data_IF_111606610908
#
_entry.id   IF_111606610908
#
_cell.length_a   1.000
_cell.length_b   1.000
_cell.length_c   1.000
_cell.angle_alpha   90.00
_cell.angle_beta   90.00
_cell.angle_gamma   90.00
#
_symmetry.space_group_name_H-M   'P 1'
#
loop_
_entity.id
_entity.type
_entity.pdbx_description
1 polymer ?
#
# COMPACT_ATOMS: atom_id res chain seq x y z
N UNK A 1 -1.35 11.23 9.00
CA UNK A 1 -0.21 11.74 8.26
C UNK A 1 -0.80 11.85 6.94
N UNK A 2 -0.16 12.57 5.52
CA UNK A 2 -0.58 12.36 4.56
C UNK A 2 0.52 11.50 3.81
N UNK A 3 -0.31 10.85 2.92
CA UNK A 3 0.34 9.77 2.38
C UNK A 3 0.54 10.18 0.96
N UNK A 4 2.79 10.16 1.02
CA UNK A 4 3.14 10.09 -0.23
C UNK A 4 2.99 9.94 -1.33
N UNK A 5 2.26 8.92 -1.27
CA UNK A 5 1.37 8.18 -2.83
C UNK A 5 0.91 9.60 -3.74
N UNK A 6 0.00 10.20 -3.07
CA UNK A 6 -0.88 11.48 -3.06
C UNK A 6 0.05 12.61 -4.04
N UNK A 7 1.26 12.49 -4.02
CA UNK A 7 2.47 12.91 -4.75
C UNK A 7 2.01 12.58 -6.74
N UNK A 8 1.92 11.47 -6.85
CA UNK A 8 1.63 11.00 -8.17
C UNK A 8 0.19 11.72 -9.21
N UNK A 9 -0.69 12.58 -7.81
CA UNK A 9 -1.22 12.34 -8.63
C UNK A 9 -1.71 13.99 -9.30
N UNK A 10 -1.04 13.58 -10.82
CA UNK A 10 -0.98 14.75 -11.64
C UNK A 10 -2.17 15.57 -12.15
N UNK A 11 -3.35 15.21 -12.01
CA UNK A 11 -4.88 15.94 -12.51
C UNK A 11 -5.35 16.27 -10.66
N UNK A 12 -4.51 16.15 -9.72
CA UNK A 12 -5.11 16.38 -8.48
C UNK A 12 -5.10 18.13 -7.94
N UNK A 13 -6.22 18.63 -8.21
CA UNK A 13 -6.23 20.02 -8.49
C UNK A 13 -6.82 20.97 -7.18
N UNK A 14 -7.82 20.20 -6.41
CA UNK A 14 -8.36 19.94 -4.96
C UNK A 14 -7.99 19.16 -4.59
N UNK A 15 -7.27 19.87 -3.16
CA UNK A 15 -6.97 19.43 -1.41
C UNK A 15 -7.28 19.54 -0.28
N UNK A 16 -8.21 19.11 0.37
CA UNK A 16 -8.45 19.74 1.47
C UNK A 16 -8.72 18.62 2.59
N UNK A 17 -7.60 18.55 3.76
CA UNK A 17 -7.98 17.82 5.10
C UNK A 17 -7.96 18.40 6.44
N UNK A 18 -8.74 20.00 6.23
CA UNK A 18 -8.52 20.71 7.43
C UNK A 18 -9.17 19.98 8.44
N UNK A 19 -9.46 20.13 9.69
CA UNK A 19 -9.85 20.41 10.72
C UNK A 19 -9.53 18.22 11.25
N UNK A 20 -8.85 17.76 11.15
CA UNK A 20 -8.94 16.22 11.29
C UNK A 20 -7.67 16.50 12.33
N UNK A 21 -7.36 14.83 12.58
CA UNK A 21 -6.02 14.44 13.65
C UNK A 21 -4.95 14.04 12.85
N UNK A 22 -4.56 14.54 11.84
CA UNK A 22 -3.30 14.27 10.79
C UNK A 22 -2.20 14.58 11.67
N UNK A 23 -1.01 14.37 11.74
CA UNK A 23 0.30 14.65 11.96
C UNK A 23 1.67 14.32 11.07
N UNK A 24 2.67 15.02 11.51
CA UNK A 24 3.48 14.65 10.50
C UNK A 24 3.89 15.96 9.55
N UNK A 25 4.76 15.06 8.67
CA UNK A 25 5.22 16.24 7.64
C UNK A 25 4.22 15.76 6.13
N UNK A 26 4.07 17.28 5.47
CA UNK A 26 3.30 17.64 4.43
C UNK A 26 3.93 16.75 3.51
N UNK A 27 4.04 16.02 2.56
CA UNK A 27 4.54 15.51 1.62
C UNK A 27 4.70 16.83 0.61
N UNK A 28 6.49 17.02 -0.06
CA UNK A 28 6.80 18.35 -0.55
C UNK A 28 6.80 18.43 -2.19
N UNK A 29 6.31 16.55 -2.68
CA UNK A 29 6.45 16.55 -4.39
C UNK A 29 4.80 17.01 -4.94
N UNK A 30 4.95 16.17 -5.77
CA UNK A 30 3.74 16.48 -6.58
C UNK A 30 3.09 18.23 -6.36
N UNK A 31 1.82 18.61 -6.41
CA UNK A 31 1.32 19.90 -6.05
C UNK A 31 1.05 19.61 -4.93
N UNK A 32 1.06 19.37 -3.75
CA UNK A 32 1.23 19.63 -2.07
C UNK A 32 1.24 21.30 -1.64
N UNK A 33 2.47 21.67 -2.72
CA UNK A 33 3.06 23.32 -2.54
C UNK A 33 2.09 24.09 -3.56
N UNK A 34 0.66 24.01 -4.22
CA UNK A 34 -0.48 24.77 -5.17
C UNK A 34 -1.20 24.91 -4.12
N UNK A 35 -2.01 23.53 -3.06
CA UNK A 35 -2.56 24.12 -2.27
C UNK A 35 -2.65 25.22 -1.21
N UNK A 36 -3.49 25.64 -0.66
CA UNK A 36 -3.58 27.05 0.28
C UNK A 36 -3.23 26.49 1.97
N UNK A 37 -2.43 26.86 2.57
CA UNK A 37 -2.53 26.45 3.92
C UNK A 37 -3.79 25.99 4.83
N UNK A 38 -4.63 26.80 4.40
CA UNK A 38 -5.99 26.60 5.07
C UNK A 38 -6.50 25.24 4.56
N UNK A 39 -6.20 24.75 3.27
CA UNK A 39 -6.33 23.38 3.24
C UNK A 39 -5.44 22.00 4.23
N UNK A 40 -5.06 22.37 4.88
CA UNK A 40 -3.67 21.39 6.09
C UNK A 40 -3.90 22.07 7.35
N UNK A 41 -5.51 23.48 7.45
CA UNK A 41 -5.60 23.92 8.91
C UNK A 41 -5.95 22.85 9.93
N UNK A 42 -6.02 23.03 11.36
CA UNK A 42 -6.40 22.64 12.52
C UNK A 42 -6.01 20.87 12.25
N UNK A 43 -4.57 20.54 11.99
CA UNK A 43 -4.14 19.57 12.18
C UNK A 43 -2.32 19.64 12.77
N UNK A 44 -2.11 18.77 13.15
CA UNK A 44 0.25 18.81 13.62
C UNK A 44 0.45 18.60 12.97
N UNK A 45 0.10 18.83 11.21
CA UNK A 45 0.88 18.77 10.33
C UNK A 45 1.78 20.04 10.14
N UNK A 46 3.47 19.90 9.65
CA UNK A 46 4.35 20.65 9.57
C UNK A 46 5.13 20.32 8.06
N UNK A 47 5.95 21.66 7.58
CA UNK A 47 6.52 22.07 6.39
C UNK A 47 5.93 23.02 5.93
N UNK A 48 6.52 23.30 4.19
CA UNK A 48 5.93 24.23 3.36
C UNK A 48 4.83 25.04 3.66
N UNK A 49 3.44 24.40 3.57
CA UNK A 49 2.12 25.11 3.84
C UNK A 49 1.61 24.81 4.93
N UNK A 50 2.89 25.06 5.97
CA UNK A 50 2.11 24.41 7.17
C UNK A 50 3.50 25.37 8.54
N UNK A 51 3.14 25.36 10.02
CA UNK A 51 4.98 25.62 10.65
C UNK A 51 5.58 24.69 10.56
N UNK A 52 6.98 25.45 10.56
CA UNK A 52 8.18 24.40 9.68
C UNK A 52 8.32 23.34 11.20
N UNK A 53 8.97 22.00 10.43
CA UNK A 53 8.88 20.81 10.86
C UNK A 53 10.39 21.49 11.87
N UNK A 54 10.26 20.74 13.26
CA UNK A 54 11.55 20.75 14.38
C UNK A 54 12.58 20.08 13.89
N UNK A 55 13.20 20.75 13.29
CA UNK A 55 14.14 19.94 12.76
C UNK A 55 15.29 19.95 14.32
N UNK A 56 15.19 18.64 14.80
CA UNK A 56 16.14 18.09 15.90
C UNK A 56 17.96 18.31 15.24
N UNK A 57 18.14 19.08 15.29
CA UNK A 57 19.93 19.30 15.22
C UNK A 57 20.55 18.45 15.70
N UNK A 58 20.40 16.97 15.52
CA UNK A 58 21.20 16.06 16.15
C UNK A 58 22.89 15.50 16.09
N UNK A 59 23.41 16.60 16.76
CA UNK A 59 24.82 16.48 16.60
C UNK A 59 24.82 15.12 17.06
N UNK A 60 25.49 14.16 16.83
CA UNK A 60 26.14 12.56 16.92
C UNK A 60 25.91 12.07 18.17
N UNK A 61 26.03 11.04 18.53
CA UNK A 61 26.10 9.58 18.60
C UNK A 61 25.72 8.73 19.12
N UNK A 62 24.92 7.58 19.01
CA UNK A 62 24.75 6.12 18.96
C UNK A 62 24.08 5.40 18.19
N UNK A 63 24.98 4.27 17.78
CA UNK A 63 24.35 3.69 17.07
C UNK A 63 22.96 2.67 17.65
N UNK A 64 22.22 2.95 16.82
CA UNK A 64 21.07 2.03 17.79
C UNK A 64 20.66 1.08 16.30
N UNK A 65 21.66 0.09 16.90
CA UNK A 65 21.44 -1.40 16.16
C UNK A 65 19.77 -2.21 15.83
N UNK A 66 18.77 -1.34 15.10
CA UNK A 66 17.38 -1.96 15.27
C UNK A 66 17.38 -3.29 14.22
N UNK A 67 18.33 -4.40 14.73
CA UNK A 67 18.01 -5.59 13.83
C UNK A 67 16.53 -5.85 13.40
N UNK A 68 15.33 -4.83 12.46
CA UNK A 68 14.69 -5.15 11.97
C UNK A 68 14.71 -6.69 11.15
N UNK A 69 13.98 -7.62 12.14
CA UNK A 69 13.83 -9.16 11.31
C UNK A 69 12.77 -8.89 10.11
N UNK A 70 13.17 -8.67 9.24
CA UNK A 70 12.43 -9.00 7.76
C UNK A 70 12.05 -10.52 7.89
N UNK A 71 11.28 -11.07 8.32
CA UNK A 71 10.38 -12.28 7.87
C UNK A 71 9.97 -12.22 6.44
N UNK A 72 10.72 -12.69 5.91
CA UNK A 72 10.47 -12.90 4.25
C UNK A 72 9.38 -13.59 4.12
N UNK A 73 8.46 -13.02 3.22
CA UNK A 73 7.30 -13.53 2.87
C UNK A 73 7.37 -13.97 1.51
N UNK A 74 7.95 -15.26 1.68
CA UNK A 74 8.93 -16.38 0.68
C UNK A 74 7.65 -17.51 0.21
N UNK A 75 7.17 -17.75 1.05
CA UNK A 75 6.08 -19.07 1.30
C UNK A 75 4.54 -19.14 0.43
N UNK A 76 3.96 -18.00 0.49
CA UNK A 76 2.77 -17.93 0.32
C UNK A 76 2.14 -17.81 -1.32
N UNK A 77 3.51 -18.20 -2.26
CA UNK A 77 3.36 -18.00 -3.90
C UNK A 77 3.15 -19.79 -4.14
N UNK A 78 3.58 -20.83 -3.20
CA UNK A 78 3.48 -22.24 -3.49
C UNK A 78 2.11 -22.49 -3.00
N UNK A 79 1.86 -22.12 -1.89
CA UNK A 79 0.76 -22.38 -1.28
C UNK A 79 -0.44 -22.24 -2.23
N UNK A 80 -0.98 -20.75 -2.56
CA UNK A 80 -1.65 -20.65 -3.58
C UNK A 80 -1.65 -21.16 -4.84
N UNK A 81 -0.97 -21.48 -5.80
CA UNK A 81 -0.71 -22.21 -6.81
C UNK A 81 -1.30 -23.52 -6.92
N UNK A 82 -1.43 -24.18 -5.67
CA UNK A 82 -1.56 -25.57 -5.42
C UNK A 82 -2.79 -25.62 -5.04
N UNK A 83 -3.33 -24.83 -4.31
CA UNK A 83 -5.27 -24.74 -3.97
C UNK A 83 -5.36 -24.38 -4.76
N UNK A 84 -4.92 -23.32 -5.74
CA UNK A 84 -5.50 -22.73 -6.70
C UNK A 84 -6.34 -23.64 -7.97
N UNK A 85 -4.94 -24.65 -8.22
CA UNK A 85 -4.97 -25.84 -9.52
C UNK A 85 -6.29 -26.49 -8.64
N UNK A 86 -5.96 -27.04 -7.49
CA UNK A 86 -7.12 -28.09 -6.80
C UNK A 86 -8.33 -27.41 -6.64
N UNK A 87 -8.46 -26.63 -6.72
CA UNK A 87 -9.90 -25.94 -6.54
C UNK A 87 -10.49 -25.71 -8.15
N UNK A 88 -9.66 -25.33 -9.45
CA UNK A 88 -9.49 -25.41 -10.55
C UNK A 88 -10.32 -27.13 -10.82
N UNK A 89 -9.43 -27.80 -10.56
CA UNK A 89 -9.83 -28.83 -11.17
C UNK A 89 -10.90 -29.89 -10.06
N UNK A 90 -11.52 -29.48 -8.94
CA UNK A 90 -12.58 -30.04 -8.93
C UNK A 90 -13.96 -28.72 -9.57
N UNK A 91 -14.10 -27.71 -9.63
CA UNK A 91 -14.68 -27.00 -10.21
C UNK A 91 -14.74 -27.50 -11.49
N UNK A 92 -13.97 -27.59 -12.57
CA UNK A 92 -14.25 -28.50 -13.72
C UNK A 92 -14.51 -29.79 -13.66
N UNK A 93 -14.29 -30.53 -12.57
CA UNK A 93 -15.14 -31.80 -12.60
C UNK A 93 -16.12 -31.70 -12.30
N UNK A 94 -16.97 -30.49 -12.13
CA UNK A 94 -18.37 -30.35 -11.64
C UNK A 94 -19.42 -29.55 -12.67
N UNK A 95 -18.44 -28.79 -13.63
CA UNK A 95 -19.20 -28.17 -14.58
C UNK A 95 -19.72 -29.22 -15.84
N UNK A 96 -21.23 -29.11 -15.97
CA UNK A 96 -21.17 -30.20 -16.92
C UNK A 96 -20.74 -30.54 -18.34
N UNK A 97 -20.45 -29.32 -19.53
CA UNK A 97 -19.53 -29.41 -19.98
C UNK A 97 -18.66 -30.31 -20.11
N UNK A 98 -17.60 -29.99 -18.73
CA UNK A 98 -16.24 -29.91 -18.58
C UNK A 98 -16.55 -31.34 -17.89
N UNK A 99 -16.90 -31.87 -17.38
CA UNK A 99 -17.18 -33.19 -16.56
C UNK A 99 -17.16 -34.48 -17.46
N UNK A 100 -17.81 -33.80 -18.90
CA UNK A 100 -17.72 -35.54 -20.36
C UNK A 100 -16.50 -35.04 -20.35
N UNK A 101 -15.21 -33.89 -20.62
CA UNK A 101 -14.19 -34.08 -20.88
C UNK A 101 -13.60 -34.74 -20.41
N UNK A 102 -13.45 -34.59 -19.18
CA UNK A 102 -12.71 -34.87 -17.83
C UNK A 102 -12.60 -36.55 -17.71
N UNK A 103 -14.18 -36.99 -17.89
CA UNK A 103 -14.12 -38.47 -17.57
C UNK A 103 -13.29 -39.09 -18.81
N UNK A 104 -13.47 -38.60 -20.13
CA UNK A 104 -12.68 -39.17 -21.35
C UNK A 104 -11.19 -38.93 -21.44
N UNK A 105 -10.73 -37.78 -20.60
CA UNK A 105 -9.32 -37.83 -20.31
C UNK A 105 -8.64 -38.92 -19.36
N UNK A 106 -9.42 -39.41 -18.79
CA UNK A 106 -8.98 -40.32 -17.32
C UNK A 106 -9.27 -41.29 -17.17
N UNK A 107 -10.34 -42.14 -18.19
CA UNK A 107 -10.11 -43.79 -18.01
C UNK A 107 -9.27 -44.38 -18.54
N UNK A 108 -8.80 -45.46 -17.51
CA UNK A 108 -7.76 -46.59 -17.88
C UNK A 108 -8.81 -47.03 -19.35
N UNK A 109 -7.86 -47.16 -20.42
CA UNK A 109 -8.01 -48.34 -21.43
C UNK A 109 -8.00 -49.67 -21.64
#
# INVERSE_FOLDING_TARGET
MVPSSFEKLSFLSKFNVAYNKLHGEIPSGGQFSTFPNSSFEGNDLCGDQAKPCSTIHNRHTEPHNKSIRKTGFNDGMAFGFVLGVALFQATSRNCGPFKKLWILLNLPT
#
